data_IF_416689851211
#
_entry.id   IF_416689851211
#
_cell.length_a   1.000
_cell.length_b   1.000
_cell.length_c   1.000
_cell.angle_alpha   90.00
_cell.angle_beta   90.00
_cell.angle_gamma   90.00
#
_symmetry.space_group_name_H-M   'P 1'
#
loop_
_entity.id
_entity.type
_entity.pdbx_description
1 polymer ?
#
# COMPACT_ATOMS: atom_id res chain seq x y z
N UNK A 1 -49.76 -13.93 -81.51
CA UNK A 1 -49.90 -12.67 -81.17
C UNK A 1 -50.17 -12.34 -79.60
N UNK A 2 -48.42 -11.95 -79.25
CA UNK A 2 -48.15 -12.01 -77.95
C UNK A 2 -48.41 -10.73 -77.21
N UNK A 3 -49.09 -10.53 -76.19
CA UNK A 3 -50.26 -9.40 -75.41
C UNK A 3 -48.44 -9.48 -74.23
N UNK A 4 -48.18 -8.48 -74.40
CA UNK A 4 -46.93 -7.53 -73.28
C UNK A 4 -47.81 -7.62 -72.21
N UNK A 5 -47.72 -7.97 -70.77
CA UNK A 5 -48.00 -7.29 -69.79
C UNK A 5 -46.94 -6.45 -68.94
N UNK A 6 -46.83 -5.82 -68.85
CA UNK A 6 -46.15 -4.90 -67.98
C UNK A 6 -46.27 -4.48 -66.27
N UNK A 7 -45.55 -5.45 -65.27
CA UNK A 7 -45.87 -5.06 -64.25
C UNK A 7 -45.24 -3.90 -63.47
N UNK A 8 -45.37 -3.24 -63.17
CA UNK A 8 -44.91 -1.56 -62.09
C UNK A 8 -44.86 -2.19 -60.58
N UNK A 9 -42.91 -2.46 -60.81
CA UNK A 9 -42.71 -2.77 -58.90
C UNK A 9 -42.72 -1.10 -58.49
N UNK A 10 -43.22 -0.90 -57.17
CA UNK A 10 -42.86 -0.29 -56.64
C UNK A 10 -41.86 -0.28 -55.55
N UNK A 11 -40.54 0.51 -55.57
CA UNK A 11 -39.72 0.56 -54.68
C UNK A 11 -40.04 1.32 -53.74
N UNK A 12 -40.37 1.06 -52.45
CA UNK A 12 -40.14 1.78 -51.14
C UNK A 12 -38.85 1.35 -50.64
N UNK A 13 -38.70 2.90 -50.49
CA UNK A 13 -37.11 3.43 -50.21
C UNK A 13 -37.25 3.31 -48.45
N UNK A 14 -36.41 2.62 -48.14
CA UNK A 14 -36.36 2.50 -46.46
C UNK A 14 -35.28 3.53 -46.33
N UNK A 15 -35.71 4.71 -45.62
CA UNK A 15 -34.26 5.10 -45.07
C UNK A 15 -34.32 4.89 -43.68
N UNK A 16 -32.80 4.21 -43.72
CA UNK A 16 -31.81 3.75 -42.40
C UNK A 16 -31.57 4.84 -42.08
N UNK A 17 -31.74 5.66 -40.57
CA UNK A 17 -30.36 6.65 -40.42
C UNK A 17 -28.84 5.56 -39.85
N UNK A 18 -27.90 6.26 -40.96
CA UNK A 18 -26.62 5.57 -40.80
C UNK A 18 -26.08 6.72 -39.62
N UNK A 19 -26.15 6.02 -38.56
CA UNK A 19 -25.68 6.09 -37.05
C UNK A 19 -23.72 6.23 -37.60
N UNK A 20 -22.95 7.55 -37.47
CA UNK A 20 -21.81 7.44 -37.26
C UNK A 20 -21.20 6.23 -36.17
N UNK A 21 -20.68 5.24 -37.19
CA UNK A 21 -19.08 4.11 -36.81
C UNK A 21 -17.91 5.17 -35.80
N UNK A 22 -18.54 5.34 -34.82
CA UNK A 22 -17.28 5.54 -33.73
C UNK A 22 -16.32 5.20 -34.67
N UNK A 23 -15.54 6.00 -34.73
CA UNK A 23 -13.70 5.36 -35.22
C UNK A 23 -13.27 5.08 -33.83
N UNK A 24 -12.37 3.72 -33.80
CA UNK A 24 -12.33 3.16 -32.45
C UNK A 24 -10.79 4.24 -32.76
N UNK A 25 -10.52 4.99 -31.80
CA UNK A 25 -8.98 5.66 -31.04
C UNK A 25 -8.13 4.49 -31.87
N UNK A 26 -6.88 4.55 -32.38
CA UNK A 26 -5.81 4.17 -32.79
C UNK A 26 -5.19 4.68 -31.24
N UNK A 27 -4.82 3.81 -30.46
CA UNK A 27 -3.94 3.67 -29.56
C UNK A 27 -2.38 4.68 -30.19
N UNK A 28 -2.60 5.64 -29.92
CA UNK A 28 -0.59 5.68 -30.37
C UNK A 28 0.07 5.34 -29.74
N UNK A 29 1.16 4.53 -30.14
CA UNK A 29 2.25 3.93 -29.91
C UNK A 29 2.34 5.15 -28.09
N UNK A 30 2.53 4.67 -27.33
CA UNK A 30 2.98 5.30 -26.12
C UNK A 30 4.66 5.49 -26.59
N UNK A 31 5.07 6.67 -26.91
CA UNK A 31 6.40 6.97 -27.55
C UNK A 31 7.23 6.16 -26.67
N UNK A 32 8.27 5.38 -26.69
CA UNK A 32 9.30 4.52 -26.40
C UNK A 32 9.99 5.83 -25.56
N UNK A 33 9.58 5.89 -24.16
CA UNK A 33 10.47 6.83 -23.26
C UNK A 33 12.09 5.99 -23.14
N UNK A 34 12.72 7.35 -23.53
CA UNK A 34 14.27 6.81 -23.12
C UNK A 34 14.39 5.95 -22.36
N UNK A 35 14.81 4.39 -22.57
CA UNK A 35 15.15 3.12 -21.28
C UNK A 35 15.83 3.44 -20.53
N UNK A 36 15.22 4.12 -18.98
CA UNK A 36 15.82 4.36 -17.77
C UNK A 36 16.46 3.32 -17.52
N UNK A 37 17.85 3.47 -17.45
CA UNK A 37 19.03 2.58 -16.89
C UNK A 37 18.84 2.27 -15.27
N UNK A 38 18.30 0.61 -15.19
CA UNK A 38 18.56 0.23 -13.65
C UNK A 38 19.47 0.03 -12.95
N UNK A 39 19.57 0.03 -12.02
CA UNK A 39 20.51 -0.41 -10.86
C UNK A 39 19.95 -1.01 -9.91
N UNK A 40 20.39 -2.33 -9.00
CA UNK A 40 20.03 -2.51 -7.52
C UNK A 40 21.49 -2.15 -6.86
N UNK A 41 21.29 -1.78 -5.90
CA UNK A 41 22.74 -1.55 -5.02
C UNK A 41 22.04 -2.31 -3.54
N UNK A 42 22.65 -3.28 -3.43
CA UNK A 42 22.26 -4.40 -2.33
C UNK A 42 23.03 -4.49 -0.94
N UNK A 43 23.18 -4.40 0.15
CA UNK A 43 23.70 -4.49 1.17
C UNK A 43 23.96 -5.70 2.00
N UNK A 44 25.08 -6.69 2.28
CA UNK A 44 25.08 -7.79 3.22
C UNK A 44 25.40 -7.67 4.80
N UNK A 45 25.08 -8.63 5.38
CA UNK A 45 25.68 -8.95 6.51
C UNK A 45 25.00 -7.57 7.53
N UNK A 46 24.38 -7.24 7.46
CA UNK A 46 23.65 -5.95 8.36
C UNK A 46 22.37 -6.51 8.79
N UNK A 47 22.14 -5.53 10.10
CA UNK A 47 21.95 -4.28 10.07
C UNK A 47 23.53 -4.04 10.80
N UNK A 48 23.91 -2.87 10.87
CA UNK A 48 25.09 -2.43 11.43
C UNK A 48 25.08 -1.22 12.40
N UNK A 49 26.32 -0.75 13.02
CA UNK A 49 26.33 0.78 13.05
C UNK A 49 26.19 1.80 11.95
N UNK A 50 26.67 1.09 11.48
CA UNK A 50 26.58 2.24 9.95
C UNK A 50 25.61 2.32 8.81
N UNK A 51 24.35 1.17 9.24
CA UNK A 51 23.57 1.18 8.60
C UNK A 51 22.52 2.59 8.33
N UNK A 52 22.43 3.59 9.77
CA UNK A 52 21.75 4.65 9.87
C UNK A 52 22.05 5.55 9.15
N UNK A 53 23.87 5.84 9.00
CA UNK A 53 24.48 6.50 7.92
C UNK A 53 23.87 6.33 6.46
N UNK A 54 24.08 5.34 6.09
CA UNK A 54 23.64 5.06 4.95
C UNK A 54 22.23 5.23 3.95
N UNK A 55 21.18 4.66 5.10
CA UNK A 55 19.68 5.17 4.97
C UNK A 55 19.91 7.15 4.62
N UNK A 56 20.61 7.29 5.50
CA UNK A 56 20.66 9.08 5.42
C UNK A 56 21.08 9.16 3.99
N UNK A 57 21.91 8.88 3.47
CA UNK A 57 22.97 8.94 2.66
C UNK A 57 21.79 8.64 1.49
N UNK A 58 21.15 6.92 1.62
CA UNK A 58 20.28 6.59 0.21
C UNK A 58 19.19 7.67 -0.12
N UNK A 59 18.54 8.40 1.60
CA UNK A 59 17.44 9.13 1.52
C UNK A 59 17.55 10.32 0.55
N UNK A 60 18.69 11.27 1.09
CA UNK A 60 18.99 12.58 0.44
C UNK A 60 19.25 12.20 -1.39
N UNK A 61 19.60 11.11 -1.77
CA UNK A 61 19.63 10.79 -3.52
C UNK A 61 18.38 10.54 -3.83
N UNK A 62 17.20 9.89 -2.97
CA UNK A 62 16.10 9.50 -3.38
C UNK A 62 16.78 7.99 -3.74
N UNK A 63 17.58 7.53 -4.00
CA UNK A 63 17.89 6.03 -4.23
C UNK A 63 16.96 4.93 -3.13
N UNK A 64 16.60 3.77 -4.23
CA UNK A 64 16.14 2.87 -3.11
C UNK A 64 17.31 1.18 -2.74
N UNK A 65 17.32 0.84 -2.33
CA UNK A 65 18.53 0.24 -2.00
C UNK A 65 17.74 -1.35 -1.34
N UNK A 66 18.62 -2.97 -1.51
CA UNK A 66 18.11 -4.51 -0.92
C UNK A 66 18.83 -4.56 0.24
N UNK A 67 18.46 -5.28 1.25
CA UNK A 67 19.64 -5.11 2.70
C UNK A 67 19.40 -6.94 2.71
N UNK A 68 19.95 -7.74 2.64
CA UNK A 68 19.89 -9.07 3.17
C UNK A 68 20.80 -9.24 4.54
N UNK A 69 20.01 -9.50 4.83
CA UNK A 69 20.12 -8.97 6.52
C UNK A 69 20.44 -10.72 7.50
N UNK A 70 21.66 -10.60 8.34
CA UNK A 70 21.46 -11.89 8.63
C UNK A 70 20.54 -11.97 10.37
N UNK A 71 20.26 -12.82 10.78
CA UNK A 71 19.87 -12.80 11.85
C UNK A 71 20.72 -12.14 12.94
N UNK A 72 21.64 -13.36 13.32
CA UNK A 72 23.02 -12.54 14.40
C UNK A 72 24.37 -12.62 13.30
N UNK A 73 25.84 -11.84 13.19
CA UNK A 73 26.47 -11.67 13.11
C UNK A 73 27.87 -11.39 13.82
N UNK A 74 27.73 -11.68 14.84
CA UNK A 74 28.76 -10.79 15.80
C UNK A 74 28.14 -10.38 16.52
N UNK A 75 28.33 -8.60 16.13
CA UNK A 75 27.62 -7.35 16.53
C UNK A 75 27.15 -6.49 15.55
N UNK A 76 26.47 -7.52 14.68
CA UNK A 76 25.67 -7.30 13.08
C UNK A 76 24.57 -7.71 13.07
N UNK A 77 23.80 -7.88 12.41
CA UNK A 77 22.31 -8.42 12.54
C UNK A 77 21.27 -7.74 12.85
N UNK A 78 20.10 -8.44 12.51
CA UNK A 78 19.00 -8.06 13.59
C UNK A 78 18.45 -8.25 14.61
N UNK A 79 19.07 -8.83 15.11
CA UNK A 79 19.18 -9.14 16.56
C UNK A 79 19.32 -7.98 17.71
N UNK A 80 20.72 -7.40 16.96
CA UNK A 80 21.27 -6.47 17.69
C UNK A 80 20.80 -4.90 17.13
N UNK A 81 20.13 -4.74 16.01
CA UNK A 81 19.28 -3.47 15.38
C UNK A 81 18.25 -3.84 14.69
N UNK A 82 17.54 -4.27 15.73
CA UNK A 82 15.62 -4.44 15.34
C UNK A 82 15.22 -2.83 14.89
N UNK A 83 15.75 -2.19 15.59
CA UNK A 83 14.84 -0.89 15.46
C UNK A 83 15.45 0.41 14.25
N UNK A 84 16.31 -0.45 13.53
CA UNK A 84 16.63 -0.01 11.84
C UNK A 84 15.51 -0.68 11.19
N UNK A 85 15.02 -1.82 11.46
CA UNK A 85 13.89 -1.97 10.27
C UNK A 85 12.72 -1.44 10.09
N UNK A 86 12.04 -0.73 11.09
CA UNK A 86 11.07 0.09 10.37
C UNK A 86 11.68 1.18 9.62
N UNK A 87 12.24 1.58 9.79
CA UNK A 87 13.10 2.92 8.85
C UNK A 87 13.52 2.36 7.87
N UNK A 88 14.14 0.96 7.09
CA UNK A 88 14.53 0.59 6.67
C UNK A 88 12.91 0.26 5.40
N UNK A 89 12.54 0.21 6.18
CA UNK A 89 10.66 -0.24 5.42
C UNK A 89 10.27 0.75 4.88
N UNK A 90 10.32 1.85 6.19
CA UNK A 90 9.41 3.18 5.66
C UNK A 90 9.82 4.59 4.57
N UNK A 91 11.19 3.66 4.45
CA UNK A 91 12.05 4.45 3.71
C UNK A 91 11.75 4.22 2.79
N UNK A 92 11.04 2.69 2.40
CA UNK A 92 11.38 1.67 1.24
C UNK A 92 12.11 1.14 0.53
N UNK A 93 12.97 0.53 1.44
CA UNK A 93 13.75 -0.19 1.43
C UNK A 93 13.36 -1.68 1.06
N UNK A 94 13.67 -2.60 0.51
CA UNK A 94 13.53 -4.10 0.39
C UNK A 94 14.40 -4.53 1.71
N UNK A 95 13.76 -5.93 2.59
CA UNK A 95 14.18 -6.19 3.27
C UNK A 95 14.61 -7.75 2.63
N UNK A 96 15.96 -8.33 2.90
CA UNK A 96 15.89 -9.68 2.38
C UNK A 96 16.49 -10.63 3.78
N UNK A 97 17.28 -11.60 2.94
CA UNK A 97 17.30 -13.19 3.88
C UNK A 97 18.95 -13.14 3.43
N UNK A 98 19.93 -12.85 4.65
CA UNK A 98 21.09 -13.30 4.30
C UNK A 98 21.81 -14.37 5.40
N UNK A 99 20.63 -15.68 5.65
CA UNK A 99 20.51 -16.66 6.38
C UNK A 99 20.77 -16.37 8.25
N UNK A 100 20.42 -17.46 9.17
CA UNK A 100 20.75 -16.67 10.18
C UNK A 100 21.83 -16.13 10.80
N UNK A 101 23.34 -17.24 11.04
CA UNK A 101 24.05 -17.17 10.90
C UNK A 101 25.61 -17.09 10.39
N UNK A 102 25.27 -16.69 9.02
CA UNK A 102 26.77 -16.45 8.24
C UNK A 102 27.40 -17.66 8.06
N UNK A 103 26.79 -18.81 7.97
CA UNK A 103 27.49 -20.17 8.38
C UNK A 103 28.14 -20.40 6.34
N UNK A 104 29.28 -20.62 6.45
CA UNK A 104 30.18 -20.79 5.43
C UNK A 104 31.28 -21.91 5.69
N UNK A 105 31.28 -23.18 4.32
CA UNK A 105 30.62 -22.92 3.23
C UNK A 105 29.52 -23.70 3.31
N UNK A 106 28.17 -22.78 3.03
CA UNK A 106 26.60 -22.54 3.45
C UNK A 106 26.64 -24.05 2.35
N UNK A 107 26.88 -24.33 1.47
CA UNK A 107 26.33 -25.64 0.76
C UNK A 107 26.91 -26.94 0.87
N UNK A 108 27.84 -26.84 2.48
CA UNK A 108 28.35 -28.00 2.70
C UNK A 108 27.34 -28.26 3.79
N UNK A 109 26.25 -27.60 4.30
CA UNK A 109 25.25 -28.01 5.02
C UNK A 109 24.11 -28.86 4.94
N UNK A 110 23.99 -30.22 5.57
CA UNK A 110 22.06 -30.53 5.04
C UNK A 110 21.15 -29.34 4.91
N UNK A 111 19.92 -30.14 4.28
CA UNK A 111 18.82 -29.55 4.24
C UNK A 111 17.96 -28.97 5.06
N UNK A 112 18.17 -30.09 6.40
CA UNK A 112 17.39 -28.96 7.74
C UNK A 112 18.37 -27.67 8.27
N UNK A 113 19.72 -28.00 7.69
CA UNK A 113 20.18 -26.66 8.70
C UNK A 113 20.07 -25.67 7.84
N UNK A 114 20.05 -25.93 6.39
CA UNK A 114 20.02 -24.54 5.36
C UNK A 114 18.36 -24.15 5.76
N UNK A 115 17.68 -24.72 5.77
CA UNK A 115 15.71 -24.39 5.70
C UNK A 115 16.04 -24.02 6.88
N UNK A 116 16.54 -24.57 8.53
CA UNK A 116 16.59 -23.30 9.70
C UNK A 116 17.36 -22.40 9.79
N UNK A 117 18.48 -22.28 9.18
CA UNK A 117 19.12 -20.51 8.61
C UNK A 117 18.22 -19.49 7.94
N UNK A 118 17.56 -19.89 6.95
CA UNK A 118 16.35 -18.88 5.74
C UNK A 118 15.34 -18.81 7.09
N UNK A 119 14.47 -19.70 7.59
CA UNK A 119 13.12 -19.74 8.19
C UNK A 119 13.46 -18.57 9.24
N UNK A 120 14.52 -18.95 10.38
CA UNK A 120 14.58 -17.95 11.39
C UNK A 120 15.10 -16.92 11.43
N UNK A 121 15.41 -16.25 10.11
CA UNK A 121 15.13 -14.74 9.30
C UNK A 121 14.01 -14.17 9.33
N UNK A 122 13.40 -15.01 8.94
CA UNK A 122 11.97 -14.63 8.36
C UNK A 122 11.22 -14.99 9.35
N UNK A 123 10.73 -15.65 10.36
CA UNK A 123 10.63 -15.34 11.49
C UNK A 123 10.82 -14.11 12.26
N UNK A 124 12.10 -13.63 12.28
CA UNK A 124 12.55 -12.49 12.55
C UNK A 124 11.99 -11.27 12.24
N UNK A 125 12.02 -11.09 11.09
CA UNK A 125 10.98 -10.29 10.15
C UNK A 125 9.92 -10.03 10.43
N UNK A 126 9.02 -11.01 10.51
CA UNK A 126 7.94 -11.29 10.29
C UNK A 126 7.25 -10.67 11.93
N UNK A 127 7.51 -11.19 13.11
CA UNK A 127 7.44 -10.62 14.11
C UNK A 127 8.20 -9.22 14.31
N UNK A 128 8.93 -8.60 13.72
CA UNK A 128 9.13 -6.98 13.68
C UNK A 128 8.19 -6.19 12.76
N UNK A 129 7.93 -7.21 11.54
CA UNK A 129 7.15 -6.58 10.23
C UNK A 129 5.82 -6.17 10.22
N UNK A 130 5.50 -7.23 11.09
CA UNK A 130 3.76 -7.64 11.25
C UNK A 130 3.44 -8.32 9.53
N UNK A 131 4.29 -8.69 9.38
CA UNK A 131 3.96 -9.87 7.78
C UNK A 131 5.60 -10.12 7.56
N UNK A 132 5.11 -11.04 5.97
CA UNK A 132 6.63 -11.71 5.54
C UNK A 132 7.37 -10.57 4.48
N UNK A 133 8.16 -10.28 4.62
CA UNK A 133 9.00 -9.59 3.98
C UNK A 133 10.43 -9.73 2.45
N UNK A 134 10.57 -11.35 2.90
CA UNK A 134 11.66 -12.18 2.17
C UNK A 134 11.48 -12.88 1.31
N UNK A 135 10.86 -12.55 0.83
CA UNK A 135 10.63 -13.35 -0.78
C UNK A 135 11.92 -13.62 -1.63
N UNK A 136 12.86 -13.34 -0.96
CA UNK A 136 14.62 -13.08 -1.66
C UNK A 136 15.58 -13.59 -0.75
N UNK A 137 16.62 -14.76 -0.92
CA UNK A 137 17.56 -15.18 0.11
C UNK A 137 18.71 -14.49 -1.22
N UNK A 138 19.50 -14.10 -0.61
CA UNK A 138 21.18 -14.51 -0.69
C UNK A 138 22.54 -15.38 0.29
N UNK A 139 22.99 -16.69 -0.57
CA UNK A 139 23.45 -16.92 0.40
C UNK A 139 24.43 -16.79 1.04
N UNK A 140 25.40 -17.13 1.86
CA UNK A 140 27.16 -16.83 2.26
C UNK A 140 27.69 -17.23 1.48
N UNK A 141 28.83 -16.53 1.06
CA UNK A 141 29.60 -16.37 0.24
C UNK A 141 29.00 -16.87 -1.08
N UNK A 142 27.71 -16.51 -1.65
CA UNK A 142 27.49 -16.57 -2.85
C UNK A 142 26.95 -18.31 -3.53
N UNK A 143 27.11 -19.71 -2.32
CA UNK A 143 27.33 -20.56 -2.44
C UNK A 143 25.68 -20.97 -2.88
N UNK A 144 25.55 -22.05 -4.00
CA UNK A 144 24.48 -22.17 -4.89
C UNK A 144 24.55 -23.95 -5.62
N UNK A 145 25.12 -24.23 -4.20
CA UNK A 145 25.38 -25.92 -4.80
C UNK A 145 23.76 -26.67 -4.74
N UNK A 146 23.46 -27.73 -5.07
CA UNK A 146 22.29 -28.67 -5.42
C UNK A 146 20.95 -28.44 -4.21
N UNK A 147 21.98 -28.64 -2.76
CA UNK A 147 20.93 -28.85 -1.74
C UNK A 147 20.56 -27.76 -1.29
N UNK A 148 21.27 -26.75 -1.69
CA UNK A 148 21.16 -25.14 -1.48
C UNK A 148 19.82 -25.01 -2.21
N UNK A 149 20.01 -24.77 -3.73
CA UNK A 149 18.59 -24.78 -5.08
C UNK A 149 17.56 -25.66 -4.68
N UNK A 150 17.77 -26.68 -4.27
CA UNK A 150 16.29 -27.80 -3.98
C UNK A 150 16.00 -27.49 -2.28
N UNK A 151 16.93 -26.53 -1.63
CA UNK A 151 15.95 -26.35 0.08
C UNK A 151 15.59 -24.92 0.06
N UNK A 152 15.62 -24.13 -0.28
CA UNK A 152 15.97 -22.72 -0.23
C UNK A 152 14.83 -22.44 -0.96
N UNK A 153 13.58 -22.49 -0.79
CA UNK A 153 12.10 -21.97 -0.75
C UNK A 153 11.92 -20.54 -1.30
N UNK A 154 12.29 -19.60 -1.86
CA UNK A 154 12.76 -18.80 -2.49
C UNK A 154 13.63 -18.46 -3.82
N UNK A 155 13.48 -17.06 -4.49
CA UNK A 155 14.20 -16.74 -5.43
C UNK A 155 15.95 -16.53 -4.70
N UNK A 156 16.98 -17.17 -5.49
CA UNK A 156 18.47 -16.83 -4.70
C UNK A 156 19.18 -15.43 -5.46
N UNK A 157 19.11 -14.79 -4.75
CA UNK A 157 19.40 -13.45 -5.48
C UNK A 157 21.43 -13.36 -4.99
N UNK A 158 21.94 -13.21 -6.05
CA UNK A 158 23.61 -13.16 -6.23
C UNK A 158 23.83 -12.02 -7.05
N UNK A 159 25.02 -11.88 -7.45
CA UNK A 159 25.49 -10.20 -8.06
C UNK A 159 25.91 -10.35 -9.30
N UNK A 160 25.83 -9.51 -10.10
CA UNK A 160 27.31 -9.25 -11.27
C UNK A 160 27.90 -8.02 -11.23
N UNK A 161 28.08 -7.43 -10.41
CA UNK A 161 28.96 -5.78 -9.78
C UNK A 161 29.71 -6.46 -8.40
N UNK A 162 30.69 -6.88 -8.28
CA UNK A 162 31.99 -7.03 -6.66
C UNK A 162 32.65 -5.81 -6.71
N UNK A 163 32.67 -5.67 -5.95
CA UNK A 163 33.18 -4.43 -5.18
C UNK A 163 34.72 -4.65 -4.61
N UNK A 164 34.04 -5.82 -4.09
CA UNK A 164 35.60 -6.40 -3.13
C UNK A 164 35.69 -5.47 -2.09
N UNK A 165 34.87 -4.75 -1.58
CA UNK A 165 34.73 -4.13 -0.35
C UNK A 165 34.82 -4.90 0.70
N UNK A 166 34.21 -5.99 1.25
CA UNK A 166 35.25 -7.31 2.34
C UNK A 166 36.15 -7.44 1.96
N UNK A 167 37.57 -7.12 1.04
CA UNK A 167 38.84 -7.77 0.66
C UNK A 167 39.42 -6.13 1.06
N UNK A 168 39.19 -4.89 0.61
CA UNK A 168 39.99 -3.64 0.25
C UNK A 168 39.89 -2.85 1.46
N UNK A 169 38.83 -2.53 2.29
CA UNK A 169 38.40 -1.82 2.90
C UNK A 169 38.58 -0.53 2.71
N UNK A 170 38.83 0.19 1.04
CA UNK A 170 39.06 1.43 1.10
C UNK A 170 37.87 2.30 -0.08
N UNK A 171 37.31 3.27 0.40
CA UNK A 171 36.46 3.64 -0.10
C UNK A 171 36.91 4.39 -1.38
N UNK A 172 37.51 4.28 -1.85
CA UNK A 172 38.29 4.87 -3.50
C UNK A 172 38.12 3.60 -4.30
N UNK A 173 38.67 2.60 -3.50
CA UNK A 173 38.37 0.72 -4.44
C UNK A 173 37.47 0.92 -4.69
N UNK A 174 36.24 0.85 -3.64
CA UNK A 174 34.52 -0.23 -3.94
C UNK A 174 33.98 1.01 -5.07
N UNK A 175 34.17 2.41 -4.73
CA UNK A 175 33.82 3.43 -6.17
C UNK A 175 34.05 2.95 -7.36
N UNK A 176 35.48 3.24 -7.42
CA UNK A 176 36.22 2.69 -8.76
C UNK A 176 35.41 1.38 -9.08
N UNK A 177 35.57 0.03 -8.73
CA UNK A 177 35.56 -1.04 -8.82
C UNK A 177 33.33 -0.85 -9.19
N UNK A 178 32.58 -0.25 -8.39
CA UNK A 178 31.30 -0.54 -8.71
C UNK A 178 31.20 0.14 -10.13
N UNK A 179 31.74 1.70 -10.42
CA UNK A 179 31.53 2.28 -11.44
C UNK A 179 32.55 1.78 -12.71
N UNK A 180 33.14 1.05 -12.66
CA UNK A 180 33.47 0.29 -14.03
C UNK A 180 32.72 -0.76 -14.55
N UNK A 181 32.06 -2.02 -13.37
CA UNK A 181 31.34 -2.64 -13.18
C UNK A 181 29.76 -2.77 -13.94
N UNK A 182 29.36 -1.33 -13.70
CA UNK A 182 28.29 -0.70 -13.71
C UNK A 182 27.88 -0.63 -14.88
N UNK A 183 26.65 -1.61 -14.96
CA UNK A 183 25.82 -2.04 -16.43
C UNK A 183 24.13 -2.02 -16.21
N UNK A 184 23.28 -1.09 -16.83
CA UNK A 184 21.78 -1.56 -16.99
C UNK A 184 21.66 -2.78 -16.99
N UNK A 185 20.57 -3.19 -15.37
CA UNK A 185 20.05 -4.24 -14.61
C UNK A 185 21.25 -4.97 -13.90
N UNK A 186 22.63 -4.45 -13.64
CA UNK A 186 23.17 -4.67 -12.70
C UNK A 186 22.74 -5.02 -11.15
N UNK A 187 22.86 -5.96 -10.64
CA UNK A 187 22.77 -6.02 -8.87
C UNK A 187 24.52 -5.80 -8.49
N UNK A 188 24.46 -5.17 -7.54
CA UNK A 188 25.98 -4.82 -6.83
C UNK A 188 25.90 -5.46 -5.52
N UNK A 189 26.75 -6.39 -5.04
CA UNK A 189 27.31 -6.30 -4.20
C UNK A 189 28.25 -5.77 -2.90
N UNK A 190 27.88 -5.18 -1.89
CA UNK A 190 28.13 -4.46 -1.15
C UNK A 190 27.87 -4.77 0.65
N UNK A 191 28.40 -4.07 1.58
CA UNK A 191 28.50 -4.56 2.96
C UNK A 191 28.09 -3.28 3.86
N UNK A 192 26.79 -2.90 4.35
CA UNK A 192 27.19 -1.93 5.29
C UNK A 192 27.57 -2.00 6.46
N UNK A 193 28.30 -2.99 6.87
CA UNK A 193 29.19 -2.97 8.27
C UNK A 193 30.43 -2.56 8.07
N UNK A 194 31.22 -2.24 6.78
CA UNK A 194 32.33 -1.19 6.73
C UNK A 194 31.95 0.29 6.47
N UNK A 195 31.80 1.27 7.13
CA UNK A 195 32.38 2.66 7.02
C UNK A 195 32.52 2.64 5.42
N UNK A 196 34.00 2.28 4.62
CA UNK A 196 34.79 1.98 3.64
C UNK A 196 33.91 2.16 2.46
N UNK A 197 32.72 1.15 2.61
CA UNK A 197 31.93 0.11 1.80
C UNK A 197 30.77 1.32 1.14
N UNK A 198 30.04 1.60 2.83
CA UNK A 198 29.03 3.26 2.74
C UNK A 198 29.58 4.36 1.84
N UNK A 199 30.55 4.75 2.01
CA UNK A 199 31.29 5.85 1.86
C UNK A 199 31.62 5.55 0.08
N UNK A 200 32.15 4.33 0.15
CA UNK A 200 32.31 4.19 -1.61
C UNK A 200 31.17 3.98 -2.20
N UNK A 201 29.55 3.22 -1.97
CA UNK A 201 28.87 2.90 -2.65
C UNK A 201 27.84 4.52 -2.93
N UNK A 202 28.11 4.89 -1.45
CA UNK A 202 27.30 6.67 -1.59
C UNK A 202 27.90 7.47 -2.88
N UNK A 203 28.96 7.44 -3.06
CA UNK A 203 29.98 8.18 -4.14
C UNK A 203 29.34 7.75 -5.55
N UNK A 204 29.29 6.16 -5.62
CA UNK A 204 29.10 5.68 -6.90
C UNK A 204 27.51 6.02 -7.26
N UNK A 205 27.06 6.26 -6.05
CA UNK A 205 25.14 6.41 -6.67
C UNK A 205 25.40 7.77 -6.78
N UNK A 206 26.07 9.09 -6.41
CA UNK A 206 25.75 10.13 -7.16
C UNK A 206 26.64 10.25 -8.84
N UNK A 207 27.60 9.65 -9.07
CA UNK A 207 28.20 9.53 -10.46
C UNK A 207 26.87 8.67 -11.18
N UNK A 208 26.18 7.44 -11.01
CA UNK A 208 26.09 6.66 -11.70
C UNK A 208 24.31 7.34 -11.93
N UNK A 209 23.39 8.23 -11.21
CA UNK A 209 22.81 8.95 -11.11
C UNK A 209 22.91 9.98 -12.09
N UNK A 210 24.21 10.47 -12.05
CA UNK A 210 24.29 11.68 -13.35
C UNK A 210 24.32 11.20 -14.50
N UNK A 211 24.39 10.04 -14.51
CA UNK A 211 24.78 8.77 -15.60
C UNK A 211 23.59 8.36 -16.13
N UNK A 212 22.35 8.90 -15.52
CA UNK A 212 20.86 8.58 -15.82
C UNK A 212 20.49 7.04 -15.51
N UNK A 213 21.48 6.77 -13.84
CA UNK A 213 20.79 5.29 -13.93
C UNK A 213 19.75 5.82 -12.30
N UNK A 214 18.34 4.82 -12.15
CA UNK A 214 17.96 5.05 -11.36
C UNK A 214 17.98 3.75 -10.62
N UNK A 215 17.92 3.64 -9.08
CA UNK A 215 18.05 3.14 -8.26
C UNK A 215 17.12 2.51 -7.63
N UNK A 216 17.00 1.01 -7.70
CA UNK A 216 15.75 0.10 -7.15
C UNK A 216 16.11 -0.99 -6.50
N UNK A 217 15.23 -1.37 -5.48
CA UNK A 217 14.98 -2.54 -5.34
C UNK A 217 15.31 -3.36 -6.30
N UNK A 218 15.60 -5.11 -5.43
CA UNK A 218 16.23 -6.36 -6.04
C UNK A 218 14.66 -6.17 -7.15
N UNK A 219 13.44 -6.68 -6.40
CA UNK A 219 12.26 -7.04 -6.66
C UNK A 219 11.59 -6.01 -7.67
N UNK A 220 11.82 -5.02 -7.66
CA UNK A 220 11.59 -3.80 -8.29
C UNK A 220 12.43 -3.96 -9.86
N UNK A 221 13.56 -4.12 -9.66
CA UNK A 221 14.66 -4.53 -10.72
C UNK A 221 13.94 -5.57 -11.64
N UNK A 222 13.55 -6.63 -11.04
CA UNK A 222 13.00 -7.42 -11.80
C UNK A 222 11.69 -7.52 -12.43
N UNK A 223 10.67 -7.19 -11.54
CA UNK A 223 9.83 -7.09 -11.78
C UNK A 223 9.03 -5.57 -13.21
N UNK A 224 9.94 -4.86 -13.35
CA UNK A 224 10.27 -3.84 -14.50
C UNK A 224 10.89 -4.11 -15.31
N UNK A 225 11.69 -5.35 -15.37
CA UNK A 225 12.24 -6.19 -16.47
C UNK A 225 11.28 -7.29 -16.74
N UNK A 226 10.01 -7.46 -16.24
CA UNK A 226 9.03 -8.74 -16.46
C UNK A 226 9.26 -9.92 -16.19
N UNK A 227 10.32 -9.94 -15.21
CA UNK A 227 10.75 -11.52 -14.73
C UNK A 227 9.92 -11.07 -13.21
N UNK A 228 9.31 -12.92 -13.33
CA UNK A 228 8.64 -13.03 -12.22
C UNK A 228 9.53 -14.47 -11.39
N UNK A 229 10.17 -13.78 -10.22
CA UNK A 229 11.07 -14.49 -9.53
C UNK A 229 10.01 -16.00 -8.75
N UNK A 230 11.14 -16.86 -9.50
CA UNK A 230 11.13 -18.13 -9.36
C UNK A 230 11.73 -18.83 -7.60
N UNK A 231 11.40 -19.55 -7.05
CA UNK A 231 11.82 -20.55 -5.96
C UNK A 231 13.11 -21.01 -6.44
N UNK A 232 14.67 -21.36 -5.80
CA UNK A 232 15.18 -22.09 -6.10
C UNK A 232 15.96 -21.87 -7.14
N UNK A 233 16.08 -20.80 -8.24
CA UNK A 233 16.34 -20.22 -9.43
C UNK A 233 17.09 -18.88 -9.51
N UNK A 234 18.74 -19.02 -9.50
CA UNK A 234 19.48 -18.11 -8.94
C UNK A 234 19.66 -16.61 -10.11
N UNK A 235 19.16 -15.52 -9.94
CA UNK A 235 19.17 -14.55 -10.07
C UNK A 235 21.09 -13.35 -10.14
N UNK A 236 21.51 -13.05 -10.70
CA UNK A 236 22.54 -12.11 -11.02
C UNK A 236 22.73 -10.91 -11.63
N UNK A 237 21.76 -10.58 -12.70
CA UNK A 237 21.21 -9.24 -12.90
C UNK A 237 19.89 -9.64 -13.22
N UNK A 238 19.30 -8.26 -13.81
CA UNK A 238 17.96 -8.50 -15.27
C UNK A 238 17.92 -7.40 -16.07
N UNK A 239 19.24 -7.87 -16.82
CA UNK A 239 19.35 -6.76 -18.58
C UNK A 239 18.06 -6.53 -18.88
N UNK A 240 18.21 -4.97 -19.78
CA UNK A 240 16.49 -5.29 -20.27
C UNK A 240 16.51 -5.66 -21.64
N UNK A 241 15.58 -6.56 -21.93
CA UNK A 241 15.25 -7.23 -23.07
C UNK A 241 14.43 -7.18 -23.63
N UNK A 242 13.53 -5.61 -23.92
CA UNK A 242 12.76 -5.01 -24.39
C UNK A 242 11.84 -5.00 -23.33
N UNK A 243 11.79 -5.20 -22.23
CA UNK A 243 10.94 -4.81 -21.34
C UNK A 243 11.29 -4.36 -20.08
N UNK A 244 10.89 -2.74 -20.15
CA UNK A 244 10.65 -1.97 -18.86
C UNK A 244 9.62 -1.23 -18.60
N UNK A 245 8.70 -2.09 -17.32
CA UNK A 245 7.52 -1.31 -17.00
C UNK A 245 7.78 -0.59 -15.86
N UNK A 246 7.09 0.76 -16.16
CA UNK A 246 7.48 1.76 -15.26
C UNK A 246 7.02 1.37 -13.72
N UNK A 247 7.61 2.84 -12.99
CA UNK A 247 7.21 2.07 -11.56
C UNK A 247 6.23 2.29 -11.24
N UNK A 248 5.58 1.42 -9.71
CA UNK A 248 4.04 2.04 -8.94
C UNK A 248 3.96 3.12 -8.93
N UNK A 249 2.49 3.31 -9.50
CA UNK A 249 2.09 4.92 -9.24
C UNK A 249 1.01 4.67 -7.42
N UNK A 250 0.99 6.04 -6.45
CA UNK A 250 0.63 6.21 -6.15
C UNK A 250 -0.67 5.69 -5.69
N UNK A 251 -1.40 5.12 -4.77
CA UNK A 251 -2.58 4.90 -4.90
C UNK A 251 -3.75 6.43 -4.31
N UNK A 252 -4.90 6.02 -4.81
CA UNK A 252 -5.61 7.25 -5.14
C UNK A 252 -6.54 7.30 -3.27
N UNK A 253 -7.42 8.34 -2.87
CA UNK A 253 -8.15 8.39 -1.65
C UNK A 253 -9.49 9.66 -2.60
N UNK A 254 -10.43 8.36 -2.26
CA UNK A 254 -11.67 9.88 -2.60
C UNK A 254 -12.64 9.14 -1.58
N UNK A 255 -13.74 10.14 -1.82
CA UNK A 255 -14.61 10.10 -0.51
C UNK A 255 -15.61 10.85 -1.46
N UNK A 256 -16.70 10.42 -0.76
CA UNK A 256 -18.43 10.78 -1.41
C UNK A 256 -19.58 10.98 0.32
N UNK A 257 -19.89 11.53 0.27
CA UNK A 257 -21.08 11.96 1.66
C UNK A 257 -22.14 11.41 1.22
N UNK A 258 -22.81 10.38 1.91
CA UNK A 258 -23.97 9.85 2.11
C UNK A 258 -24.59 9.87 3.38
N UNK A 259 -25.85 9.33 3.82
CA UNK A 259 -27.04 9.57 5.10
C UNK A 259 -25.84 9.41 6.13
N UNK A 260 -24.64 8.21 5.99
CA UNK A 260 -24.34 7.42 7.06
C UNK A 260 -23.38 8.27 7.68
N UNK A 261 -22.89 8.53 7.37
CA UNK A 261 -21.22 9.41 7.46
C UNK A 261 -20.57 9.62 5.79
N UNK A 262 -19.38 10.08 5.53
CA UNK A 262 -18.67 9.93 4.41
C UNK A 262 -18.00 8.63 3.87
N UNK A 263 -18.42 7.84 2.81
CA UNK A 263 -17.15 6.40 2.18
C UNK A 263 -16.53 7.20 1.76
N UNK A 264 -15.19 6.95 2.13
CA UNK A 264 -13.85 6.48 1.80
C UNK A 264 -13.17 4.86 1.35
N UNK A 265 -12.85 5.44 -0.39
CA UNK A 265 -12.65 4.40 -1.06
C UNK A 265 -11.33 4.70 -1.69
N UNK A 266 -10.39 3.64 -1.49
CA UNK A 266 -9.07 3.50 -2.01
C UNK A 266 -8.88 2.57 -3.17
N UNK A 267 -8.53 3.38 -3.95
CA UNK A 267 -7.64 2.33 -5.48
C UNK A 267 -6.41 2.72 -6.23
N UNK A 268 -6.23 1.56 -7.09
CA UNK A 268 -4.67 1.81 -7.40
C UNK A 268 -4.62 1.51 -8.87
N UNK A 269 -4.36 2.36 -9.96
CA UNK A 269 -4.17 1.56 -11.29
C UNK A 269 -3.17 0.83 -11.53
N UNK A 270 -2.34 -0.09 -10.82
CA UNK A 270 -0.99 -0.87 -10.75
C UNK A 270 -2.41 -2.23 -10.74
N UNK A 271 -1.75 -3.65 -11.29
CA UNK A 271 -2.20 -5.14 -11.41
C UNK A 271 -1.29 -5.48 -9.98
N UNK A 272 -1.81 -6.05 -9.17
CA UNK A 272 -0.71 -7.49 -8.50
C UNK A 272 -0.63 -6.51 -7.03
N UNK A 273 -1.23 -5.23 -6.60
CA UNK A 273 -0.97 -4.83 -5.63
C UNK A 273 -2.05 -5.26 -4.33
N UNK A 274 -1.72 -5.21 -3.25
CA UNK A 274 -2.58 -5.23 -2.00
C UNK A 274 -2.65 -3.69 -1.14
N UNK A 275 -3.80 -3.50 -1.38
CA UNK A 275 -3.91 -1.77 -0.44
C UNK A 275 -3.87 -2.27 0.95
N UNK A 276 -2.88 -1.31 1.58
CA UNK A 276 -2.99 -1.42 3.04
C UNK A 276 -3.21 -0.16 3.40
N UNK A 277 -3.86 0.39 4.73
CA UNK A 277 -3.68 1.63 5.12
C UNK A 277 -3.82 1.68 6.51
N UNK A 278 -3.48 3.01 7.37
CA UNK A 278 -3.75 3.50 8.47
C UNK A 278 -4.60 4.39 8.48
N UNK A 279 -4.95 5.14 9.51
CA UNK A 279 -5.80 6.09 9.96
C UNK A 279 -5.05 7.10 10.62
N UNK A 280 -3.90 7.35 10.27
CA UNK A 280 -2.67 8.07 10.88
C UNK A 280 -1.78 8.57 9.83
N UNK A 281 -1.03 9.46 10.13
CA UNK A 281 -0.14 9.60 8.72
C UNK A 281 1.12 8.49 9.44
N UNK A 282 1.16 8.05 10.20
CA UNK A 282 1.82 6.46 10.07
C UNK A 282 2.21 5.41 8.42
N UNK A 283 3.12 5.71 8.10
CA UNK A 283 3.47 4.54 6.77
C UNK A 283 2.74 3.25 7.30
N UNK A 284 1.92 2.80 6.46
CA UNK A 284 1.15 1.43 6.05
C UNK A 284 2.32 0.19 5.70
N UNK A 285 2.09 -0.78 6.34
CA UNK A 285 2.63 -2.27 6.42
C UNK A 285 2.07 -3.60 6.53
N UNK A 286 2.52 -4.61 5.44
CA UNK A 286 1.98 -5.82 5.90
C UNK A 286 1.16 -6.10 6.98
N UNK A 287 1.03 -5.50 7.95
CA UNK A 287 0.44 -6.16 9.42
C UNK A 287 -0.66 -4.51 9.98
N UNK A 288 -0.34 -3.71 8.78
CA UNK A 288 -1.46 -2.78 8.76
C UNK A 288 -2.75 -3.23 8.42
N UNK A 289 -3.83 -2.02 8.27
CA UNK A 289 -5.26 -2.78 8.17
C UNK A 289 -5.31 -3.13 6.51
N UNK A 290 -5.31 -4.16 5.92
CA UNK A 290 -5.88 -4.44 4.19
C UNK A 290 -7.39 -3.74 4.14
N UNK A 291 -7.38 -3.28 2.99
CA UNK A 291 -8.35 -2.59 2.38
C UNK A 291 -8.98 -3.73 1.24
N UNK A 292 -10.52 -3.57 1.96
CA UNK A 292 -11.27 -4.79 1.71
C UNK A 292 -12.31 -4.28 0.53
N UNK A 293 -12.75 -3.02 0.96
CA UNK A 293 -14.02 -2.15 0.58
C UNK A 293 -14.27 -0.79 1.03
N UNK A 294 -14.93 -0.19 0.73
CA UNK A 294 -15.15 1.38 1.12
C UNK A 294 -15.73 1.29 2.74
N UNK A 295 -14.71 2.62 3.09
CA UNK A 295 -14.87 2.93 4.77
C UNK A 295 -15.56 4.05 5.18
N UNK A 296 -16.49 3.49 6.38
CA UNK A 296 -17.78 4.67 6.54
C UNK A 296 -17.18 5.73 7.50
N UNK A 297 -16.78 6.76 7.85
CA UNK A 297 -16.62 7.65 8.64
C UNK A 297 -17.61 9.02 8.87
N UNK A 298 -17.49 9.23 10.06
CA UNK A 298 -18.41 10.33 10.86
C UNK A 298 -17.60 11.56 11.02
N UNK A 299 -16.15 11.26 11.49
CA UNK A 299 -15.34 12.48 12.15
C UNK A 299 -14.51 12.54 11.09
N UNK A 300 -13.45 13.79 11.27
CA UNK A 300 -12.39 14.03 10.49
C UNK A 300 -11.00 12.60 10.77
N UNK A 301 -10.55 12.24 9.59
CA UNK A 301 -9.69 11.10 9.66
C UNK A 301 -8.52 11.11 8.60
N UNK A 302 -7.55 11.08 8.75
CA UNK A 302 -6.31 11.28 7.82
C UNK A 302 -6.30 9.52 7.60
N UNK A 303 -6.01 9.20 6.35
CA UNK A 303 -5.79 8.31 6.06
C UNK A 303 -4.36 8.22 5.11
N UNK A 304 -3.67 7.07 5.35
CA UNK A 304 -2.41 6.81 4.84
C UNK A 304 -2.60 5.97 4.04
N UNK A 305 -2.02 5.93 2.75
CA UNK A 305 -2.26 4.47 2.13
C UNK A 305 -1.11 4.44 1.27
N UNK A 306 -0.61 2.40 1.21
CA UNK A 306 0.09 2.36 -0.03
C UNK A 306 -0.32 1.08 -0.49
N UNK A 307 0.08 0.53 -1.83
CA UNK A 307 -0.02 -0.53 -2.34
C UNK A 307 1.41 -1.57 -2.24
N UNK A 308 1.57 -2.64 -1.94
CA UNK A 308 2.25 -3.59 -1.90
C UNK A 308 2.00 -4.80 -2.38
N UNK A 309 3.03 -5.32 -3.14
CA UNK A 309 2.93 -6.47 -4.46
C UNK A 309 3.40 -7.69 -3.52
N UNK A 310 3.26 -9.26 -3.81
CA UNK A 310 3.97 -10.38 -2.96
C UNK A 310 5.03 -10.92 -2.94
N UNK A 311 6.23 -9.49 -3.96
CA UNK A 311 7.41 -9.45 -3.32
C UNK A 311 8.04 -8.16 -2.47
N UNK A 312 7.13 -7.53 -1.71
CA UNK A 312 6.81 -6.81 -1.16
C UNK A 312 8.00 -5.02 -1.63
N UNK A 313 7.48 -4.90 -3.01
CA UNK A 313 7.03 -4.21 -3.66
C UNK A 313 6.54 -2.80 -3.22
N UNK A 314 6.93 -1.38 -3.13
CA UNK A 314 5.70 -0.24 -2.86
C UNK A 314 5.31 0.68 -3.31
N UNK A 315 4.42 0.84 -3.67
CA UNK A 315 4.22 2.40 -4.35
C UNK A 315 4.46 3.42 -3.18
N UNK A 316 4.65 4.49 -3.98
CA UNK A 316 4.68 5.23 -3.34
C UNK A 316 3.35 5.68 -1.88
N UNK A 317 3.47 6.45 -1.38
CA UNK A 317 2.64 6.19 -0.48
C UNK A 317 1.68 7.64 -0.35
N UNK A 318 0.37 7.91 -0.22
CA UNK A 318 -0.59 8.79 -0.02
C UNK A 318 -1.39 9.20 0.97
N UNK A 319 -1.27 10.32 1.60
CA UNK A 319 -1.69 10.61 2.39
C UNK A 319 -2.73 11.92 2.41
N UNK A 320 -4.15 11.56 2.89
CA UNK A 320 -5.31 12.63 3.05
C UNK A 320 -5.90 12.35 3.75
N UNK A 321 -6.17 13.77 4.63
CA UNK A 321 -7.33 14.29 5.56
C UNK A 321 -8.50 14.47 4.87
N UNK A 322 -9.41 13.26 5.01
CA UNK A 322 -10.90 13.22 4.82
C UNK A 322 -11.71 13.86 5.79
N UNK A 323 -12.13 15.43 6.05
CA UNK A 323 -13.15 15.80 6.61
C UNK A 323 -14.10 14.57 6.53
N UNK A 324 -15.54 14.56 7.72
CA UNK A 324 -16.13 13.29 8.33
C UNK A 324 -16.93 14.53 8.66
N UNK A 325 -18.78 13.95 8.66
CA UNK A 325 -19.91 14.26 8.99
C UNK A 325 -20.72 13.93 10.67
N UNK A 326 -20.30 14.65 11.27
CA UNK A 326 -20.71 14.10 12.76
C UNK A 326 -22.11 13.98 12.79
N UNK A 327 -22.09 13.27 13.76
CA UNK A 327 -23.94 12.51 14.30
C UNK A 327 -24.51 13.78 14.71
N UNK A 328 -26.28 14.04 14.72
CA UNK A 328 -26.28 14.83 15.57
C UNK A 328 -26.67 13.87 17.21
N UNK A 329 -26.67 14.53 17.88
CA UNK A 329 -27.72 14.05 19.26
C UNK A 329 -28.83 13.26 19.16
N UNK A 330 -29.17 12.13 19.49
CA UNK A 330 -30.84 11.82 19.61
C UNK A 330 -31.70 12.51 20.87
N UNK A 331 -32.56 12.91 20.21
CA UNK A 331 -33.36 13.56 21.70
C UNK A 331 -33.57 13.00 22.79
N UNK A 332 -33.77 14.01 23.97
CA UNK A 332 -33.49 13.40 25.03
C UNK A 332 -35.37 13.76 25.45
N UNK A 333 -35.86 12.85 26.32
CA UNK A 333 -37.58 13.14 26.22
C UNK A 333 -37.77 12.99 27.98
N UNK A 334 -38.40 13.89 28.62
CA UNK A 334 -38.83 13.78 29.34
C UNK A 334 -40.98 14.02 29.89
N UNK A 335 -40.77 14.08 30.50
CA UNK A 335 -42.65 13.75 30.78
C UNK A 335 -43.05 14.40 32.00
N UNK A 336 -43.46 15.67 32.39
CA UNK A 336 -43.54 15.86 33.79
C UNK A 336 -44.62 16.91 34.04
N UNK A 337 -45.72 17.10 34.66
CA UNK A 337 -46.90 18.02 34.81
C UNK A 337 -47.66 17.43 33.68
N UNK A 338 -48.22 16.12 33.29
CA UNK A 338 -48.55 16.68 32.04
C UNK A 338 -48.43 16.66 30.50
N UNK A 339 -46.83 17.44 30.52
CA UNK A 339 -46.72 18.12 29.12
C UNK A 339 -45.17 17.02 28.76
N UNK A 340 -44.75 16.88 27.10
CA UNK A 340 -43.82 15.99 27.02
C UNK A 340 -42.63 17.54 26.99
N UNK A 341 -41.70 16.89 27.17
CA UNK A 341 -40.03 18.40 26.84
C UNK A 341 -39.41 16.96 25.85
N UNK A 342 -39.07 17.95 25.09
CA UNK A 342 -37.73 17.40 24.00
C UNK A 342 -36.51 17.92 24.48
N UNK A 343 -35.61 17.63 24.44
CA UNK A 343 -33.92 18.34 24.52
C UNK A 343 -33.16 17.86 23.79
N UNK A 344 -32.05 18.41 22.68
CA UNK A 344 -31.00 17.77 22.09
C UNK A 344 -29.78 18.95 22.39
N UNK A 345 -28.74 17.57 22.90
CA UNK A 345 -27.44 18.20 23.45
C UNK A 345 -26.66 19.12 22.05
N UNK A 346 -27.02 18.67 21.16
CA UNK A 346 -26.28 18.99 20.15
C UNK A 346 -26.65 20.42 19.76
N UNK A 347 -26.44 21.65 20.00
CA UNK A 347 -26.26 23.17 19.54
C UNK A 347 -26.85 23.11 18.59
N UNK A 348 -27.92 23.95 18.40
CA UNK A 348 -28.28 24.44 16.86
C UNK A 348 -28.99 23.43 16.08
N UNK A 349 -29.43 22.35 16.64
CA UNK A 349 -29.86 21.26 16.05
C UNK A 349 -31.60 21.20 16.30
N UNK A 350 -32.50 21.36 15.44
CA UNK A 350 -33.84 21.50 15.43
C UNK A 350 -34.49 20.21 15.78
N UNK A 351 -35.84 19.48 16.19
CA UNK A 351 -35.81 18.82 16.51
C UNK A 351 -37.56 18.58 16.23
N UNK A 352 -37.80 17.55 15.09
CA UNK A 352 -38.90 17.01 14.64
C UNK A 352 -39.61 15.89 15.54
N UNK A 353 -41.15 15.74 15.15
CA UNK A 353 -42.00 14.66 16.04
C UNK A 353 -42.63 14.24 15.04
N UNK A 354 -42.96 12.89 15.44
CA UNK A 354 -44.68 12.80 15.30
C UNK A 354 -45.66 12.33 16.78
N UNK A 355 -46.90 12.28 16.39
CA UNK A 355 -47.65 11.62 17.52
C UNK A 355 -48.99 10.91 16.74
N UNK A 356 -48.53 10.58 15.79
CA UNK A 356 -49.23 9.36 14.93
C UNK A 356 -48.29 7.89 15.07
N UNK A 357 -46.97 7.77 15.60
CA UNK A 357 -46.21 6.77 15.04
C UNK A 357 -45.40 6.61 13.91
N UNK A 358 -45.44 7.39 13.32
CA UNK A 358 -44.22 7.53 11.54
C UNK A 358 -43.48 7.88 12.10
N UNK A 359 -42.19 7.96 11.29
CA UNK A 359 -40.99 8.12 11.43
C UNK A 359 -40.81 9.69 11.29
N UNK A 360 -40.55 10.32 11.99
CA UNK A 360 -40.26 11.60 11.96
C UNK A 360 -39.11 12.36 11.19
N UNK A 361 -39.63 13.34 10.16
CA UNK A 361 -39.04 13.90 8.74
C UNK A 361 -38.52 15.82 8.95
N UNK A 362 -37.61 16.00 8.67
CA UNK A 362 -37.42 17.71 8.49
C UNK A 362 -39.01 18.51 8.24
N UNK A 363 -40.00 17.50 6.96
CA UNK A 363 -41.58 18.41 7.11
C UNK A 363 -42.57 17.70 8.36
N UNK A 364 -41.89 16.78 9.38
CA UNK A 364 -42.61 16.90 10.80
C UNK A 364 -43.14 17.90 11.46
N UNK A 365 -43.88 17.53 12.27
CA UNK A 365 -43.82 19.37 13.35
C UNK A 365 -42.35 19.64 14.00
N UNK A 366 -42.44 20.41 13.99
CA UNK A 366 -40.60 21.12 14.53
C UNK A 366 -41.27 21.84 16.13
N UNK A 367 -40.60 20.91 16.63
CA UNK A 367 -40.20 21.07 18.17
C UNK A 367 -39.87 22.67 18.96
N UNK A 368 -41.17 23.60 19.33
CA UNK A 368 -40.65 24.75 19.52
C UNK A 368 -40.93 24.96 21.14
N UNK A 369 -41.31 23.84 21.99
CA UNK A 369 -41.53 24.01 23.20
C UNK A 369 -42.33 22.83 23.77
N UNK A 370 -42.35 22.68 25.24
CA UNK A 370 -43.31 21.47 25.72
C UNK A 370 -44.84 21.54 25.78
N UNK A 371 -45.32 20.41 24.97
CA UNK A 371 -46.56 20.23 24.82
C UNK A 371 -47.15 18.85 25.37
N UNK A 372 -48.75 18.64 25.40
CA UNK A 372 -49.56 17.66 25.61
C UNK A 372 -49.69 16.82 24.79
N UNK A 373 -48.79 15.71 24.86
CA UNK A 373 -49.63 14.53 23.64
C UNK A 373 -50.68 14.53 23.59
N UNK A 374 -51.07 14.23 22.56
CA UNK A 374 -52.45 13.66 21.91
C UNK A 374 -52.77 12.66 21.81
N UNK A 375 -51.84 11.25 21.75
CA UNK A 375 -51.32 10.06 21.97
C UNK A 375 -50.57 9.24 22.67
N UNK A 376 -50.32 8.09 23.40
CA UNK A 376 -49.72 7.40 24.01
C UNK A 376 -48.00 7.34 23.46
N UNK A 377 -47.56 7.50 22.07
CA UNK A 377 -46.81 7.21 21.14
C UNK A 377 -46.43 8.83 20.70
N UNK A 378 -45.08 8.88 20.71
CA UNK A 378 -44.45 9.95 20.15
C UNK A 378 -43.01 9.42 19.72
N UNK A 379 -42.65 10.02 18.20
CA UNK A 379 -41.50 9.40 17.96
C UNK A 379 -40.78 11.09 17.61
N UNK A 380 -39.56 11.51 18.12
CA UNK A 380 -38.23 12.58 17.55
C UNK A 380 -36.95 11.92 16.98
N UNK A 381 -37.04 12.67 16.45
CA UNK A 381 -35.76 13.17 15.61
C UNK A 381 -34.80 14.59 15.76
N UNK A 382 -33.76 14.51 16.14
CA UNK A 382 -33.00 15.98 15.67
C UNK A 382 -32.40 15.90 14.34
N UNK A 383 -31.89 17.18 13.65
CA UNK A 383 -31.73 17.07 12.53
C UNK A 383 -30.59 18.50 12.76
N UNK A 384 -29.45 18.67 12.09
CA UNK A 384 -28.57 20.11 11.89
C UNK A 384 -27.95 20.03 10.76
N UNK A 385 -28.14 20.83 9.68
CA UNK A 385 -27.68 21.07 8.42
C UNK A 385 -25.51 20.49 8.55
N UNK A 386 -25.49 20.00 7.79
CA UNK A 386 -23.94 19.78 7.89
C UNK A 386 -23.85 18.46 8.83
N UNK A 387 -24.21 17.88 9.53
CA UNK A 387 -24.52 16.82 10.47
C UNK A 387 -25.10 15.47 9.89
N UNK A 388 -24.70 14.34 10.53
CA UNK A 388 -25.90 12.92 10.25
C UNK A 388 -27.31 13.36 11.25
N UNK A 389 -28.41 13.23 10.54
CA UNK A 389 -29.70 12.90 11.40
C UNK A 389 -29.46 12.37 12.78
N UNK A 390 -29.77 12.37 13.84
CA UNK A 390 -30.05 11.70 14.79
C UNK A 390 -30.48 10.10 14.79
N UNK A 391 -30.03 9.54 15.53
CA UNK A 391 -31.56 8.54 16.05
C UNK A 391 -32.70 8.56 16.03
N UNK A 392 -33.56 7.74 15.47
CA UNK A 392 -35.04 8.08 16.11
C UNK A 392 -35.55 7.69 17.41
N UNK A 393 -36.18 8.66 18.12
CA UNK A 393 -36.04 8.29 19.55
C UNK A 393 -37.43 7.73 20.11
N UNK A 394 -38.15 6.50 20.12
CA UNK A 394 -39.40 6.56 20.44
C UNK A 394 -39.89 6.53 22.20
N UNK A 395 -41.05 7.08 22.73
CA UNK A 395 -41.29 7.28 23.65
C UNK A 395 -43.13 6.87 23.60
N UNK A 396 -43.09 6.19 24.51
CA UNK A 396 -44.66 5.97 24.67
C UNK A 396 -45.25 6.18 26.18
N UNK A 397 -46.40 6.82 26.61
CA UNK A 397 -46.68 6.91 27.53
C UNK A 397 -47.72 6.02 28.38
N UNK A 398 -47.68 5.33 29.45
CA UNK A 398 -48.82 4.32 29.69
C UNK A 398 -49.72 5.33 30.24
N UNK A 399 -51.15 4.70 30.87
CA UNK A 399 -52.31 5.26 31.19
C UNK A 399 -52.01 5.89 33.05
N UNK A 400 -51.30 5.27 33.37
CA UNK A 400 -50.47 6.27 34.50
C UNK A 400 -49.53 7.17 34.25
N UNK A 401 -49.20 7.63 33.30
CA UNK A 401 -48.25 9.01 33.06
C UNK A 401 -46.67 8.69 33.10
N UNK A 402 -46.60 7.01 32.92
CA UNK A 402 -45.31 6.61 33.06
C UNK A 402 -44.54 6.34 31.68
N UNK A 403 -43.24 7.53 31.60
CA UNK A 403 -42.58 7.63 30.21
C UNK A 403 -41.55 6.44 29.84
N UNK A 404 -42.05 5.42 28.93
CA UNK A 404 -40.81 4.60 28.64
C UNK A 404 -40.44 5.29 26.91
N UNK A 405 -38.68 5.37 26.90
CA UNK A 405 -37.89 5.47 26.00
C UNK A 405 -37.54 3.99 25.31
N UNK A 406 -37.60 4.48 23.90
CA UNK A 406 -36.78 3.23 22.99
C UNK A 406 -35.91 4.02 22.28
#
# INVERSE_FOLDING_TARGET
MKKRLTALLLMLALLIPCLPLAAAAEETPVAATSSTKLIAFTFDDGPSAYTSTLLDGLKARGAKATFFMNGTNGSHGIVNHKDILTRMRDEGHQLANHTYQHLIPFDSYGASTISSEVSRVESLLFDRMGGSYTDMVRTPGGAVGGAVKSTVAAPIILWSVDPLDWKYRNADTVYNNIIKGAHDGAIVLTHDIYQTSVQGALRAIDTLKAQGYEFVTVAELLRRRGITPQNGVVYTSAPNKGTNLPAYTAPTISSTTGENGVSVTFSTADKGLTLYYTTSSMTPHLGSQKYTGPITITRDTTFTVVGIDQYGTRTPVTTKKVAGVPPTAAPTVSYENGMLTLSCTTAGASIYYTTDGSTPTAQSTLYTGAFTPETNTTKCIAMLPGHLDSAVVACTLTEYGHLFTD
#
